data_IF_925090658963
#
_entry.id   IF_925090658963
#
_cell.length_a   1.000
_cell.length_b   1.000
_cell.length_c   1.000
_cell.angle_alpha   90.00
_cell.angle_beta   90.00
_cell.angle_gamma   90.00
#
_symmetry.space_group_name_H-M   'P 1'
#
loop_
_entity.id
_entity.type
_entity.pdbx_description
1 polymer ?
#
# COMPACT_ATOMS: atom_id res chain seq x y z
N UNK A 1 -19.31 11.19 -5.38
CA UNK A 1 -19.12 12.61 -5.47
C UNK A 1 -19.94 13.30 -6.71
N UNK A 2 -20.75 14.38 -6.33
CA UNK A 2 -21.36 15.21 -7.84
C UNK A 2 -20.61 15.12 -8.83
N UNK A 3 -21.19 15.06 -9.89
CA UNK A 3 -20.51 15.87 -11.31
C UNK A 3 -20.40 17.02 -11.39
N UNK A 4 -19.20 17.74 -11.58
CA UNK A 4 -19.07 18.86 -11.94
C UNK A 4 -18.72 19.27 -13.90
N UNK A 5 -18.83 20.55 -14.33
CA UNK A 5 -18.69 20.95 -15.58
C UNK A 5 -17.17 20.85 -15.72
N UNK A 6 -17.16 19.88 -16.92
CA UNK A 6 -15.77 19.98 -17.36
C UNK A 6 -14.56 19.24 -16.77
N UNK A 7 -15.10 17.80 -16.12
CA UNK A 7 -14.31 17.33 -15.21
C UNK A 7 -13.66 16.00 -16.24
N UNK A 8 -14.48 15.61 -17.19
CA UNK A 8 -14.35 14.35 -18.07
C UNK A 8 -13.98 15.06 -19.80
N UNK A 9 -13.48 14.57 -20.23
CA UNK A 9 -13.47 15.08 -21.92
C UNK A 9 -13.35 13.79 -22.79
N UNK A 10 -14.41 14.27 -23.89
CA UNK A 10 -14.59 13.05 -24.64
C UNK A 10 -14.04 13.38 -25.99
N UNK A 11 -14.20 12.07 -27.45
CA UNK A 11 -13.86 12.12 -28.21
C UNK A 11 -14.57 11.70 -28.97
N UNK A 12 -14.88 12.66 -30.13
CA UNK A 12 -15.53 12.23 -31.34
C UNK A 12 -14.80 11.89 -32.62
N UNK A 13 -14.20 10.40 -32.89
CA UNK A 13 -13.52 10.09 -33.80
C UNK A 13 -14.41 9.79 -35.21
N UNK A 14 -14.04 9.97 -36.18
CA UNK A 14 -14.57 9.04 -37.35
C UNK A 14 -12.86 8.73 -38.45
N UNK A 15 -13.48 7.27 -38.79
CA UNK A 15 -12.57 6.25 -39.85
C UNK A 15 -11.20 6.38 -38.70
N UNK A 16 -11.36 6.22 -37.05
CA UNK A 16 -10.18 6.53 -35.97
C UNK A 16 -9.71 7.38 -35.32
N UNK A 17 -10.24 8.71 -36.35
CA UNK A 17 -9.24 9.80 -36.48
C UNK A 17 -10.00 10.87 -35.59
N UNK A 18 -9.39 11.60 -34.34
CA UNK A 18 -10.14 12.61 -33.15
C UNK A 18 -10.36 13.54 -34.87
N UNK A 19 -12.16 13.90 -34.68
CA UNK A 19 -12.95 15.04 -35.65
C UNK A 19 -13.00 16.27 -34.26
N UNK A 20 -13.70 15.93 -33.19
CA UNK A 20 -13.66 17.24 -32.16
C UNK A 20 -13.44 16.59 -30.42
N UNK A 21 -13.43 16.89 -29.87
CA UNK A 21 -13.02 17.16 -28.34
C UNK A 21 -14.00 18.09 -27.69
N UNK A 22 -14.81 17.31 -26.77
CA UNK A 22 -15.67 18.01 -25.78
C UNK A 22 -15.56 17.62 -24.09
N UNK A 23 -16.15 18.48 -23.56
CA UNK A 23 -16.22 18.30 -22.14
C UNK A 23 -17.35 17.82 -21.63
N UNK A 24 -18.17 17.55 -20.53
CA UNK A 24 -19.06 17.25 -19.64
C UNK A 24 -19.94 18.69 -19.13
N UNK A 25 -21.07 18.84 -19.34
CA UNK A 25 -21.80 19.85 -19.04
C UNK A 25 -21.77 19.30 -17.21
N UNK A 26 -22.28 20.48 -16.26
CA UNK A 26 -22.30 19.98 -14.73
C UNK A 26 -23.73 18.89 -14.87
N UNK A 27 -24.53 18.89 -15.92
CA UNK A 27 -25.77 18.12 -15.94
C UNK A 27 -25.28 16.30 -16.39
N UNK A 28 -23.83 16.23 -16.36
CA UNK A 28 -23.26 15.22 -17.42
C UNK A 28 -23.82 15.05 -18.73
N UNK A 29 -24.71 16.21 -19.41
CA UNK A 29 -24.65 16.33 -21.02
C UNK A 29 -23.15 16.33 -21.73
N UNK A 30 -23.37 15.79 -23.01
CA UNK A 30 -22.44 15.85 -23.47
C UNK A 30 -22.42 16.43 -25.42
N UNK A 31 -22.36 17.74 -25.55
CA UNK A 31 -22.79 17.81 -26.88
C UNK A 31 -21.46 18.22 -27.70
N UNK A 32 -21.81 17.79 -28.71
CA UNK A 32 -20.53 17.58 -30.28
C UNK A 32 -21.43 18.72 -30.73
N UNK A 33 -20.64 19.45 -31.85
CA UNK A 33 -20.85 20.61 -32.90
C UNK A 33 -21.48 19.70 -34.14
N UNK A 34 -21.98 20.35 -34.78
CA UNK A 34 -23.23 19.79 -35.44
C UNK A 34 -22.13 19.54 -37.05
N UNK A 35 -21.89 18.34 -37.67
CA UNK A 35 -21.70 17.88 -38.49
C UNK A 35 -22.19 18.25 -40.04
N UNK A 36 -21.75 18.97 -40.77
CA UNK A 36 -22.41 19.15 -42.43
C UNK A 36 -22.18 17.92 -43.92
N UNK A 37 -23.22 17.81 -43.64
CA UNK A 37 -23.28 16.84 -45.16
C UNK A 37 -23.63 17.55 -46.34
N UNK A 38 -22.54 17.53 -47.78
CA UNK A 38 -22.83 17.91 -48.45
C UNK A 38 -23.23 17.05 -50.11
N UNK A 39 -23.29 15.81 -49.64
CA UNK A 39 -23.35 14.45 -50.31
C UNK A 39 -24.33 13.53 -49.28
N UNK A 40 -24.68 12.36 -50.46
CA UNK A 40 -25.69 10.95 -49.91
C UNK A 40 -24.44 10.32 -48.98
N UNK A 41 -24.37 9.14 -48.36
CA UNK A 41 -23.52 8.32 -47.97
C UNK A 41 -23.72 7.88 -46.53
N UNK A 42 -23.27 7.06 -46.07
CA UNK A 42 -22.65 6.29 -44.57
C UNK A 42 -21.97 7.47 -43.86
N UNK A 43 -22.00 7.28 -43.02
CA UNK A 43 -21.10 8.02 -41.74
C UNK A 43 -21.08 7.23 -40.21
N UNK A 44 -19.83 6.67 -40.18
CA UNK A 44 -20.03 5.89 -38.64
C UNK A 44 -18.88 6.66 -37.71
N UNK A 45 -19.42 7.04 -36.77
CA UNK A 45 -18.74 7.66 -35.82
C UNK A 45 -18.29 6.78 -34.36
N UNK A 46 -16.90 7.02 -33.82
CA UNK A 46 -17.06 6.84 -32.36
C UNK A 46 -17.21 7.91 -31.47
N UNK A 47 -17.75 7.70 -30.22
CA UNK A 47 -17.98 8.73 -29.17
C UNK A 47 -17.06 7.71 -27.69
N UNK A 48 -15.53 8.28 -27.42
CA UNK A 48 -15.48 7.81 -26.47
C UNK A 48 -14.88 8.68 -25.79
N UNK A 49 -14.65 8.05 -24.12
CA UNK A 49 -13.78 8.88 -23.20
C UNK A 49 -12.74 8.85 -23.57
N UNK A 50 -11.65 9.87 -22.80
CA UNK A 50 -10.08 9.99 -22.92
C UNK A 50 -10.32 10.42 -21.65
N UNK A 51 -9.46 8.83 -20.82
CA UNK A 51 -9.07 8.77 -19.21
C UNK A 51 -8.32 9.91 -19.53
N UNK A 52 -8.38 10.49 -18.18
CA UNK A 52 -7.75 11.33 -17.12
C UNK A 52 -6.29 10.43 -16.49
N UNK A 53 -5.83 11.64 -16.12
CA UNK A 53 -4.57 10.87 -15.07
C UNK A 53 -5.02 11.08 -13.65
N UNK A 54 -5.96 10.93 -12.89
CA UNK A 54 -6.56 10.74 -11.90
C UNK A 54 -6.42 8.97 -11.42
N UNK A 55 -5.30 8.29 -10.63
CA UNK A 55 -5.28 7.12 -10.56
C UNK A 55 -6.32 6.55 -9.73
N UNK A 56 -7.38 7.50 -9.18
CA UNK A 56 -8.29 7.29 -8.02
C UNK A 56 -9.34 6.71 -8.91
N UNK A 57 -9.94 6.90 -10.31
CA UNK A 57 -10.69 7.46 -11.13
C UNK A 57 -10.65 5.85 -12.26
N UNK A 58 -11.51 4.87 -12.06
CA UNK A 58 -11.85 3.95 -12.95
C UNK A 58 -12.81 4.75 -14.31
N UNK A 59 -11.89 5.01 -15.49
CA UNK A 59 -12.52 5.47 -16.41
C UNK A 59 -12.99 4.67 -17.02
N UNK A 60 -14.52 4.99 -18.13
CA UNK A 60 -15.43 4.41 -18.80
C UNK A 60 -14.69 3.50 -20.13
N UNK A 61 -14.33 3.08 -20.72
CA UNK A 61 -13.56 2.45 -21.90
C UNK A 61 -14.67 2.27 -23.10
N UNK A 62 -16.02 2.43 -22.93
CA UNK A 62 -17.21 2.47 -23.72
C UNK A 62 -16.57 3.32 -25.14
N UNK A 63 -16.97 2.25 -26.32
CA UNK A 63 -16.91 3.21 -27.62
C UNK A 63 -18.33 3.05 -28.28
N UNK A 64 -19.09 4.20 -27.94
CA UNK A 64 -20.25 4.56 -28.38
C UNK A 64 -20.08 4.60 -30.10
N UNK A 65 -21.19 3.61 -30.16
CA UNK A 65 -20.98 3.49 -32.06
C UNK A 65 -22.03 4.83 -32.49
N UNK A 66 -22.04 5.37 -33.30
CA UNK A 66 -23.00 6.52 -33.90
C UNK A 66 -22.88 6.19 -34.97
N UNK A 67 -24.20 6.21 -36.38
CA UNK A 67 -23.91 6.05 -37.29
C UNK A 67 -25.28 6.53 -38.12
N UNK A 68 -25.04 7.76 -39.43
CA UNK A 68 -25.43 8.66 -39.81
C UNK A 68 -25.72 8.21 -41.04
N UNK A 69 -26.63 8.04 -41.72
CA UNK A 69 -27.28 7.79 -42.94
C UNK A 69 -27.66 9.17 -43.52
N UNK A 70 -27.19 9.63 -44.54
CA UNK A 70 -27.39 10.74 -45.39
C UNK A 70 -28.57 10.37 -46.85
N UNK A 71 -29.36 10.97 -46.86
CA UNK A 71 -30.32 10.70 -48.26
C UNK A 71 -30.49 11.48 -48.98
N UNK A 72 -30.49 11.49 -50.27
CA UNK A 72 -30.98 12.81 -51.02
C UNK A 72 -32.48 12.81 -51.42
N UNK A 73 -33.05 13.45 -51.52
CA UNK A 73 -34.66 13.65 -52.12
C UNK A 73 -34.38 13.73 -53.70
N UNK A 74 -35.02 12.18 -54.57
CA UNK A 74 -34.64 12.76 -55.91
C UNK A 74 -35.52 13.60 -56.43
N UNK A 75 -36.72 14.24 -56.26
CA UNK A 75 -37.38 15.35 -56.75
C UNK A 75 -36.96 16.40 -56.34
N UNK A 76 -36.56 16.98 -55.01
CA UNK A 76 -36.32 18.19 -54.41
C UNK A 76 -34.63 18.78 -54.24
N UNK A 77 -33.84 17.11 -54.72
CA UNK A 77 -32.19 17.50 -54.17
C UNK A 77 -31.97 17.74 -53.13
N UNK A 78 -32.91 18.00 -52.03
CA UNK A 78 -32.48 18.13 -50.51
C UNK A 78 -32.01 16.86 -50.28
N UNK A 79 -30.99 17.12 -49.17
CA UNK A 79 -30.74 16.22 -47.98
C UNK A 79 -31.16 15.81 -46.78
N UNK A 80 -31.53 14.37 -46.74
CA UNK A 80 -31.55 14.87 -44.98
C UNK A 80 -30.50 12.96 -44.05
N UNK A 81 -30.76 13.48 -42.66
CA UNK A 81 -30.22 12.50 -41.98
C UNK A 81 -30.57 12.28 -41.25
N UNK A 82 -30.69 10.63 -41.20
CA UNK A 82 -31.25 9.87 -40.06
C UNK A 82 -30.26 8.98 -39.46
N UNK A 83 -30.19 9.42 -38.04
CA UNK A 83 -29.21 8.92 -37.09
C UNK A 83 -29.61 7.86 -36.20
N UNK A 84 -28.65 6.87 -36.16
CA UNK A 84 -28.97 6.01 -35.42
C UNK A 84 -27.84 5.73 -33.98
N UNK A 85 -28.51 5.89 -33.05
CA UNK A 85 -27.56 6.56 -31.33
C UNK A 85 -27.55 4.13 -31.04
N UNK A 86 -26.30 4.16 -30.09
CA UNK A 86 -26.16 2.60 -29.84
C UNK A 86 -27.03 2.74 -28.52
N UNK A 87 -27.36 1.60 -28.57
CA UNK A 87 -28.23 1.12 -26.94
C UNK A 87 -27.85 1.48 -25.64
N UNK A 88 -26.08 1.59 -25.24
CA UNK A 88 -25.70 2.46 -24.49
C UNK A 88 -25.23 4.22 -25.02
N UNK A 89 -25.37 5.05 -24.50
CA UNK A 89 -25.19 5.95 -24.14
C UNK A 89 -24.56 7.15 -23.31
N UNK A 90 -24.37 6.07 -21.91
CA UNK A 90 -24.03 6.37 -20.85
C UNK A 90 -22.47 6.08 -20.64
N UNK A 91 -22.04 7.29 -20.39
CA UNK A 91 -20.47 6.70 -20.03
C UNK A 91 -20.06 7.08 -18.60
N UNK A 92 -19.91 6.02 -17.67
CA UNK A 92 -19.80 5.60 -16.26
C UNK A 92 -18.57 5.22 -15.26
N UNK A 93 -18.01 6.36 -15.12
CA UNK A 93 -16.81 6.66 -13.85
C UNK A 93 -17.27 5.71 -12.63
N UNK A 94 -15.99 5.61 -12.09
CA UNK A 94 -16.10 5.17 -10.42
C UNK A 94 -15.05 5.77 -9.41
N UNK A 95 -15.58 6.06 -8.76
CA UNK A 95 -14.49 6.88 -7.51
C UNK A 95 -13.89 5.11 -6.84
N UNK A 96 -12.29 5.44 -7.09
CA UNK A 96 -11.54 3.95 -6.28
C UNK A 96 -10.84 4.43 -5.10
N UNK A 97 -11.38 4.18 -3.82
CA UNK A 97 -10.79 4.94 -2.42
C UNK A 97 -9.96 4.36 -2.26
N UNK A 98 -8.36 4.59 -1.94
CA UNK A 98 -7.34 4.12 -1.51
C UNK A 98 -7.68 3.34 -0.21
N UNK A 99 -6.80 2.34 -0.22
CA UNK A 99 -7.02 1.52 1.22
C UNK A 99 -5.58 1.76 1.92
N UNK A 100 -5.93 1.97 3.49
CA UNK A 100 -4.58 2.30 4.09
C UNK A 100 -4.24 0.36 4.99
N UNK A 101 -2.92 0.49 5.25
CA UNK A 101 -2.43 -0.75 6.35
C UNK A 101 -1.81 0.40 7.61
N UNK A 102 -1.52 -0.68 8.32
CA UNK A 102 -0.63 -0.29 9.58
C UNK A 102 -0.23 -1.80 10.19
N UNK A 103 1.09 -1.27 10.36
CA UNK A 103 2.10 -2.33 10.85
C UNK A 103 2.69 -1.89 12.52
N UNK A 104 2.05 -2.86 13.55
CA UNK A 104 2.12 -2.51 15.21
C UNK A 104 3.35 -3.89 15.46
N UNK A 105 4.45 -3.55 16.11
CA UNK A 105 5.14 -4.17 16.79
C UNK A 105 5.13 -4.42 18.36
N UNK A 106 5.30 -5.15 18.97
CA UNK A 106 5.69 -4.82 20.37
C UNK A 106 7.22 -4.86 20.64
N UNK A 107 7.73 -4.56 21.78
CA UNK A 107 9.10 -4.53 22.48
C UNK A 107 8.77 -4.74 23.86
N UNK A 108 9.55 -6.21 24.07
CA UNK A 108 9.85 -6.40 25.74
C UNK A 108 11.48 -6.08 25.90
N UNK A 109 11.51 -5.81 27.10
CA UNK A 109 13.05 -6.21 27.90
C UNK A 109 13.04 -6.81 29.00
N UNK A 110 13.58 -8.03 29.43
CA UNK A 110 13.76 -8.52 30.15
C UNK A 110 15.05 -8.18 31.26
N UNK A 111 14.99 -7.79 32.45
CA UNK A 111 16.37 -7.54 33.56
C UNK A 111 16.12 -6.39 33.95
N UNK A 112 15.45 -5.08 33.08
CA UNK A 112 14.95 -3.95 33.67
C UNK A 112 13.85 -3.31 32.80
N UNK A 113 13.52 -2.15 33.30
CA UNK A 113 12.49 -1.90 33.07
C UNK A 113 12.61 -1.39 31.73
N UNK A 114 11.51 -1.35 31.09
CA UNK A 114 11.40 -0.61 29.20
C UNK A 114 11.42 0.78 29.92
N UNK A 115 12.06 1.55 28.75
CA UNK A 115 12.09 3.04 29.01
C UNK A 115 11.39 3.52 27.31
N UNK A 116 10.08 4.33 27.75
CA UNK A 116 9.80 5.04 25.90
C UNK A 116 10.71 5.47 25.11
N UNK A 117 10.67 5.47 23.68
CA UNK A 117 12.08 5.46 22.78
C UNK A 117 13.81 5.17 23.04
N UNK A 118 13.85 4.36 23.74
CA UNK A 118 14.65 3.39 24.21
C UNK A 118 15.39 2.57 22.64
N UNK A 119 14.76 1.74 22.07
CA UNK A 119 14.76 1.14 21.18
C UNK A 119 13.96 1.64 19.48
N UNK A 120 14.93 1.58 18.67
CA UNK A 120 14.78 2.20 17.35
C UNK A 120 14.27 0.61 16.06
N UNK A 121 13.38 0.81 15.77
CA UNK A 121 12.57 -0.22 14.67
C UNK A 121 12.62 0.64 13.30
N UNK A 122 13.17 -0.50 12.40
CA UNK A 122 12.98 0.19 10.91
C UNK A 122 11.92 -1.05 9.68
N UNK A 123 11.01 0.07 9.11
CA UNK A 123 10.76 -0.83 8.24
C UNK A 123 11.49 -0.49 6.98
N UNK A 124 11.26 -0.91 5.96
CA UNK A 124 11.65 -1.01 4.49
C UNK A 124 11.08 -1.88 3.70
N UNK A 125 11.37 -1.31 2.35
CA UNK A 125 10.69 -2.05 1.26
C UNK A 125 11.44 -3.07 0.80
N UNK A 126 10.72 -4.05 -0.50
CA UNK A 126 11.47 -4.88 -0.93
C UNK A 126 12.62 -4.47 -1.81
N UNK A 127 13.15 -3.16 -2.00
CA UNK A 127 14.11 -2.91 -2.21
C UNK A 127 15.40 -3.05 -1.13
N UNK A 128 14.92 -2.42 0.13
CA UNK A 128 15.68 -2.31 1.57
C UNK A 128 15.93 -1.00 1.12
N UNK A 129 15.12 0.22 1.00
CA UNK A 129 15.00 1.06 1.72
C UNK A 129 14.28 1.58 2.30
N UNK A 130 14.73 2.61 3.59
CA UNK A 130 14.18 3.02 4.72
C UNK A 130 12.95 3.55 4.30
N UNK A 131 11.45 3.13 4.43
CA UNK A 131 10.21 3.47 4.26
C UNK A 131 10.32 4.63 5.84
N UNK A 132 10.18 4.13 6.96
CA UNK A 132 9.89 4.92 8.36
C UNK A 132 10.68 4.13 9.29
N UNK A 133 11.71 5.05 10.33
CA UNK A 133 12.06 4.61 11.45
C UNK A 133 10.91 4.95 13.03
N UNK A 134 10.67 3.84 14.03
CA UNK A 134 10.07 4.75 14.65
C UNK A 134 10.36 3.72 16.09
N UNK A 135 10.06 4.23 17.54
CA UNK A 135 10.62 3.98 18.42
C UNK A 135 9.57 3.85 19.33
N UNK A 136 9.80 2.67 20.41
CA UNK A 136 9.02 2.07 20.99
C UNK A 136 8.38 3.27 22.51
N UNK A 137 7.30 2.96 22.78
CA UNK A 137 6.25 3.71 23.71
C UNK A 137 7.06 3.35 24.80
N UNK A 138 6.22 3.50 26.32
CA UNK A 138 6.63 2.98 27.63
C UNK A 138 5.91 1.45 27.49
N UNK A 139 5.29 1.09 27.01
CA UNK A 139 4.35 0.39 27.24
C UNK A 139 5.38 -0.83 26.67
N UNK A 140 5.93 -0.48 25.25
CA UNK A 140 6.62 -1.34 24.54
C UNK A 140 5.95 -1.30 23.12
N UNK A 141 4.98 -0.67 22.90
CA UNK A 141 4.14 -0.33 21.72
C UNK A 141 5.72 -0.07 20.61
N UNK A 142 5.63 -0.30 19.37
CA UNK A 142 6.19 0.22 17.91
C UNK A 142 5.09 0.01 16.75
N UNK A 143 4.71 1.32 16.57
CA UNK A 143 3.94 1.74 15.81
C UNK A 143 4.50 2.69 14.87
N UNK A 144 4.09 1.90 13.26
CA UNK A 144 4.19 2.23 12.22
C UNK A 144 3.41 3.36 11.85
N UNK A 145 3.35 4.63 11.21
CA UNK A 145 2.09 5.19 10.41
C UNK A 145 1.51 4.28 9.36
N UNK A 146 0.59 4.81 8.97
CA UNK A 146 -0.04 4.22 7.67
C UNK A 146 -0.05 3.92 6.37
N UNK A 147 0.19 2.95 5.88
CA UNK A 147 0.69 2.77 4.23
C UNK A 147 -1.06 2.43 3.35
N UNK A 148 -0.76 4.29 2.75
CA UNK A 148 -1.75 3.74 2.00
C UNK A 148 -1.82 3.02 0.10
N UNK A 149 -2.55 2.83 -0.32
CA UNK A 149 -2.32 1.58 -1.44
C UNK A 149 -3.57 2.06 -2.27
N UNK A 150 -3.47 2.75 -3.44
CA UNK A 150 -4.33 3.88 -4.48
C UNK A 150 -4.31 2.40 -5.23
N UNK A 151 -5.03 2.87 -6.50
CA UNK A 151 -5.35 1.96 -7.83
C UNK A 151 -4.29 1.37 -8.55
N UNK A 152 -3.05 2.05 -8.60
CA UNK A 152 -1.49 1.67 -8.76
C UNK A 152 -1.15 0.59 -8.64
N UNK A 153 -1.32 0.26 -6.83
CA UNK A 153 -0.87 -0.17 -6.27
C UNK A 153 -1.15 -1.64 -6.17
N UNK A 154 -2.06 -2.44 -6.75
CA UNK A 154 -2.90 -3.30 -6.45
C UNK A 154 -1.56 -4.47 -6.63
N UNK A 155 -1.47 -5.66 -6.52
CA UNK A 155 -0.85 -6.33 -6.35
C UNK A 155 0.10 -6.87 -4.89
N UNK A 156 0.97 -7.09 -4.87
CA UNK A 156 2.02 -8.00 -3.67
C UNK A 156 2.72 -7.36 -3.34
N UNK A 157 2.79 -6.10 -2.13
CA UNK A 157 3.86 -5.47 -1.39
C UNK A 157 4.60 -6.36 -0.21
N UNK A 158 5.65 -6.10 -0.01
CA UNK A 158 6.80 -6.35 0.79
C UNK A 158 7.63 -5.65 1.58
N UNK A 159 7.37 -5.84 3.04
CA UNK A 159 8.15 -4.93 3.67
C UNK A 159 9.31 -5.57 4.63
N UNK A 160 10.10 -5.15 5.40
CA UNK A 160 10.89 -5.95 6.54
C UNK A 160 10.96 -4.93 7.60
N UNK A 161 10.61 -5.60 8.96
CA UNK A 161 10.88 -4.88 10.29
C UNK A 161 11.75 -5.49 11.06
N UNK A 162 12.69 -4.80 11.26
CA UNK A 162 14.14 -4.88 12.36
C UNK A 162 14.53 -4.16 13.35
N UNK A 163 14.76 -4.48 14.24
CA UNK A 163 15.31 -3.86 15.67
C UNK A 163 16.55 -3.06 15.03
N UNK A 164 16.77 -1.95 15.23
CA UNK A 164 18.24 -1.12 14.36
C UNK A 164 19.23 -1.29 16.07
N UNK A 165 19.97 -2.56 15.72
CA UNK A 165 21.13 -2.61 17.06
C UNK A 165 22.11 -1.45 16.61
N UNK A 166 22.11 -0.64 17.96
CA UNK A 166 23.34 0.37 18.07
C UNK A 166 24.74 -0.04 17.80
N UNK A 167 25.43 0.37 17.20
CA UNK A 167 26.92 0.26 17.39
C UNK A 167 27.51 0.10 19.15
N UNK A 168 27.09 1.15 19.43
CA UNK A 168 27.60 1.05 20.90
C UNK A 168 25.99 0.29 21.74
N UNK A 169 26.97 -1.06 22.16
CA UNK A 169 25.92 -1.26 22.76
C UNK A 169 25.87 -1.42 24.20
N UNK A 170 24.70 -1.31 24.88
CA UNK A 170 24.45 -1.53 25.91
C UNK A 170 25.47 -2.59 26.67
N UNK A 171 26.20 -2.42 28.13
CA UNK A 171 26.70 -3.96 28.67
C UNK A 171 25.84 -4.68 29.11
N UNK A 172 26.10 -5.83 28.97
CA UNK A 172 24.85 -7.24 29.23
C UNK A 172 23.89 -6.76 28.39
N UNK A 173 23.76 -6.71 27.48
CA UNK A 173 21.98 -6.22 26.56
C UNK A 173 22.87 -7.21 25.61
N UNK A 174 21.42 -8.31 25.28
CA UNK A 174 21.62 -9.11 24.33
C UNK A 174 20.31 -7.97 23.22
N UNK A 175 20.60 -7.94 22.28
CA UNK A 175 19.45 -7.52 21.17
C UNK A 175 18.79 -8.46 20.47
N UNK A 176 17.53 -8.69 20.22
CA UNK A 176 16.63 -9.40 19.09
C UNK A 176 17.05 -9.33 17.65
N UNK A 177 17.57 -10.26 16.97
CA UNK A 177 17.89 -10.15 15.71
C UNK A 177 16.70 -10.29 14.77
N UNK A 178 15.63 -10.68 15.33
CA UNK A 178 14.53 -10.36 14.70
C UNK A 178 14.27 -9.71 13.07
N UNK A 179 14.19 -10.58 12.15
CA UNK A 179 13.69 -9.85 11.39
C UNK A 179 11.82 -10.71 10.44
N UNK A 180 11.10 -9.67 10.36
CA UNK A 180 10.00 -9.84 10.45
C UNK A 180 9.84 -9.14 9.04
N UNK A 181 9.41 -10.38 7.71
CA UNK A 181 8.80 -9.73 6.36
C UNK A 181 6.84 -9.72 6.73
N UNK A 182 6.99 -8.31 6.03
CA UNK A 182 5.23 -8.06 6.22
C UNK A 182 5.15 -8.30 4.55
N UNK A 183 4.05 -9.22 4.27
CA UNK A 183 3.35 -9.35 2.84
C UNK A 183 2.03 -8.00 2.36
N UNK A 184 1.84 -7.40 2.27
CA UNK A 184 0.33 -6.67 1.96
C UNK A 184 -0.06 -7.19 0.34
N UNK A 185 -1.14 -7.68 0.39
CA UNK A 185 -1.68 -8.08 -1.10
C UNK A 185 -2.62 -7.14 -0.91
N UNK A 186 -2.37 -6.58 -1.99
CA UNK A 186 -3.63 -5.77 -2.29
C UNK A 186 -4.45 -5.80 -4.00
N UNK A 187 -5.70 -6.26 -3.24
CA UNK A 187 -6.81 -6.73 -4.21
C UNK A 187 -7.33 -5.90 -4.63
N UNK A 188 -7.92 -5.85 -5.66
CA UNK A 188 -9.32 -5.01 -6.92
C UNK A 188 -10.51 -5.88 -7.02
N UNK A 189 -11.73 -5.66 -6.31
CA UNK A 189 -12.49 -6.61 -6.62
C UNK A 189 -13.80 -5.64 -7.02
N UNK A 190 -14.30 -5.60 -8.37
CA UNK A 190 -15.09 -4.30 -8.95
C UNK A 190 -13.90 -2.98 -8.79
N UNK A 191 -14.83 -2.18 -8.39
CA UNK A 191 -14.39 -0.53 -8.29
C UNK A 191 -13.83 -0.38 -6.81
N UNK A 192 -13.38 -1.23 -6.25
CA UNK A 192 -13.00 -1.44 -4.46
C UNK A 192 -11.90 -1.72 -4.48
N UNK A 193 -10.97 -1.52 -3.68
CA UNK A 193 -9.77 -2.33 -3.29
C UNK A 193 -9.94 -2.71 -1.78
N UNK A 194 -8.92 -3.86 -1.39
CA UNK A 194 -8.87 -4.49 -0.47
C UNK A 194 -7.63 -5.31 0.32
N UNK A 195 -7.15 -5.49 1.61
CA UNK A 195 -5.84 -5.21 1.36
C UNK A 195 -6.03 -6.50 3.01
N UNK A 196 -4.99 -7.59 2.36
CA UNK A 196 -4.48 -8.80 3.40
C UNK A 196 -3.38 -8.86 3.51
N UNK A 197 -3.02 -8.60 5.17
CA UNK A 197 -1.74 -8.44 5.48
C UNK A 197 -1.06 -10.06 6.37
N UNK A 198 0.12 -10.69 5.99
CA UNK A 198 0.49 -11.64 6.52
C UNK A 198 2.22 -10.98 7.05
N UNK A 199 2.44 -11.76 8.11
CA UNK A 199 3.40 -11.33 8.63
C UNK A 199 4.41 -13.00 9.14
N UNK A 200 5.87 -12.84 8.75
CA UNK A 200 6.61 -14.02 8.85
C UNK A 200 7.89 -13.62 9.66
N UNK A 201 8.26 -14.22 10.63
CA UNK A 201 9.73 -14.09 11.30
C UNK A 201 10.72 -14.98 11.42
N UNK A 202 11.74 -14.13 11.24
CA UNK A 202 13.17 -15.17 11.19
C UNK A 202 14.51 -14.55 12.29
N UNK A 203 14.76 -15.10 13.31
CA UNK A 203 15.96 -15.13 13.44
C UNK A 203 15.65 -14.64 14.75
N UNK A 204 14.54 -14.56 15.13
CA UNK A 204 13.53 -13.75 16.25
C UNK A 204 14.05 -14.77 17.55
N UNK A 205 13.72 -14.33 19.25
CA UNK A 205 13.62 -14.87 20.38
C UNK A 205 12.20 -15.02 21.19
N UNK A 206 11.48 -15.59 21.68
CA UNK A 206 10.54 -15.55 22.27
C UNK A 206 10.98 -14.65 23.54
N UNK A 207 10.18 -14.47 24.58
CA UNK A 207 10.56 -13.87 26.51
C UNK A 207 11.20 -15.03 26.75
N UNK A 208 11.55 -16.26 26.63
CA UNK A 208 12.30 -17.40 27.46
C UNK A 208 13.53 -17.57 26.47
N UNK A 209 13.90 -17.07 25.13
CA UNK A 209 15.01 -17.07 24.64
C UNK A 209 14.63 -18.07 23.33
N UNK A 210 13.43 -18.70 23.29
CA UNK A 210 13.39 -19.97 22.38
C UNK A 210 13.50 -18.96 21.00
N UNK A 211 14.00 -19.34 19.68
CA UNK A 211 13.70 -19.19 18.40
C UNK A 211 12.67 -19.52 18.19
N UNK A 212 11.76 -17.99 17.14
CA UNK A 212 10.97 -17.78 17.04
C UNK A 212 10.56 -18.09 15.55
N UNK A 213 11.66 -18.62 15.00
CA UNK A 213 11.91 -19.02 13.19
C UNK A 213 10.42 -19.70 12.55
N UNK A 214 10.28 -18.92 11.79
CA UNK A 214 8.99 -19.42 10.96
C UNK A 214 7.47 -19.26 11.35
N UNK A 215 7.23 -18.30 12.40
CA UNK A 215 6.73 -17.98 13.32
C UNK A 215 5.92 -17.03 12.77
N UNK A 216 4.69 -16.12 13.09
CA UNK A 216 3.53 -14.98 12.64
C UNK A 216 4.18 -13.87 14.12
N UNK A 217 5.65 -13.77 14.79
CA UNK A 217 6.41 -13.23 15.41
C UNK A 217 6.24 -11.82 15.62
N UNK A 218 5.72 -11.36 16.42
CA UNK A 218 5.82 -9.82 16.22
C UNK A 218 6.40 -8.99 17.47
N UNK A 219 7.19 -9.34 18.16
CA UNK A 219 7.69 -9.15 19.41
C UNK A 219 9.04 -9.51 19.25
N UNK A 220 9.75 -7.81 19.70
CA UNK A 220 11.24 -8.05 19.63
C UNK A 220 11.85 -8.02 21.24
N UNK A 221 12.65 -9.24 21.62
CA UNK A 221 12.64 -9.50 23.23
C UNK A 221 14.24 -9.43 23.07
N UNK A 222 14.53 -8.10 24.64
CA UNK A 222 15.92 -8.08 24.68
C UNK A 222 16.10 -8.32 25.60
N UNK A 223 16.87 -8.69 26.38
CA UNK A 223 17.84 -8.81 27.62
C UNK A 223 18.49 -8.16 27.91
N UNK A 224 18.62 -7.62 29.06
CA UNK A 224 19.80 -7.53 30.10
C UNK A 224 20.31 -8.54 31.37
N UNK A 225 21.73 -8.80 30.94
CA UNK A 225 22.31 -9.54 32.61
C UNK A 225 23.10 -7.87 32.75
N UNK A 226 22.48 -7.99 34.39
CA UNK A 226 23.38 -7.29 35.05
C UNK A 226 24.84 -7.67 35.61
N UNK A 227 25.66 -6.85 35.70
CA UNK A 227 27.32 -7.50 36.16
C UNK A 227 26.96 -8.39 37.28
N UNK A 228 27.78 -9.46 37.36
CA UNK A 228 27.81 -10.39 38.71
C UNK A 228 28.29 -9.09 39.78
N UNK A 229 27.26 -8.87 41.07
CA UNK A 229 27.78 -8.29 41.85
C UNK A 229 28.24 -8.53 42.47
N UNK A 230 29.66 -8.32 43.67
CA UNK A 230 30.86 -8.71 43.67
C UNK A 230 30.51 -9.63 45.03
N UNK A 231 29.51 -9.55 45.79
CA UNK A 231 29.30 -10.83 46.78
C UNK A 231 28.77 -12.40 46.34
N UNK A 232 28.54 -12.09 44.66
CA UNK A 232 28.82 -13.40 44.43
C UNK A 232 30.40 -14.23 44.24
N UNK A 233 31.21 -13.52 43.89
CA UNK A 233 32.62 -13.80 43.90
C UNK A 233 32.96 -14.08 45.28
N UNK A 234 32.39 -12.92 46.18
CA UNK A 234 33.55 -13.20 47.81
C UNK A 234 32.70 -14.83 48.29
N UNK A 235 31.48 -15.35 48.14
CA UNK A 235 31.08 -16.47 48.67
C UNK A 235 31.48 -17.40 47.78
N UNK A 236 32.32 -17.30 46.47
CA UNK A 236 33.22 -18.67 46.07
C UNK A 236 34.36 -18.51 46.59
N UNK A 237 35.08 -17.20 46.42
CA UNK A 237 36.56 -17.16 47.03
C UNK A 237 36.32 -17.60 48.96
N UNK A 238 35.12 -17.40 49.38
CA UNK A 238 35.15 -18.07 50.96
C UNK A 238 34.78 -19.66 50.74
N UNK A 239 34.47 -20.24 49.96
CA UNK A 239 34.31 -21.22 49.79
C UNK A 239 35.91 -22.44 49.33
N UNK A 240 36.49 -21.46 48.18
CA UNK A 240 37.68 -21.95 48.08
C UNK A 240 38.57 -21.97 49.37
N UNK A 241 38.71 -20.57 50.46
CA UNK A 241 39.60 -20.96 51.53
C UNK A 241 39.34 -21.54 52.74
N UNK A 242 37.78 -22.36 52.75
CA UNK A 242 37.39 -23.06 53.65
C UNK A 242 38.29 -24.41 53.39
N UNK A 243 37.98 -24.74 52.08
CA UNK A 243 38.32 -26.04 51.25
C UNK A 243 40.58 -26.56 51.49
N UNK A 244 40.70 -25.09 51.24
CA UNK A 244 42.18 -25.06 51.73
C UNK A 244 42.69 -25.03 52.81
N UNK A 245 41.82 -24.84 53.45
CA UNK A 245 42.36 -24.75 55.00
C UNK A 245 42.27 -26.01 55.51
N UNK A 246 41.58 -26.83 55.33
CA UNK A 246 41.27 -28.67 55.52
C UNK A 246 42.19 -29.69 55.13
N UNK A 247 43.04 -29.35 53.99
CA UNK A 247 44.09 -29.48 53.26
C UNK A 247 45.57 -29.58 54.26
N UNK A 248 46.08 -28.77 54.57
CA UNK A 248 47.23 -28.38 55.38
C UNK A 248 47.00 -28.67 56.86
N UNK A 249 46.23 -29.57 57.56
CA UNK A 249 46.57 -30.06 58.78
C UNK A 249 46.48 -31.55 58.92
N UNK A 250 47.17 -32.64 58.16
CA UNK A 250 47.35 -33.76 57.99
C UNK A 250 48.60 -33.99 57.72
#
# INVERSE_FOLDING_TARGET
KALEADAFTFELLENGNVIQTKKNAADGSITFDAIEYSAEGEHTYTVREKAGNDTNIDYDTMNAEVKVKVTKDAATGLLSTAVTMPEDTEFNNYVVSPVVTKFDFTKKLAGRELKAGEFSFVLKDAAGNVVETVKNDAAGNVTFSELSFDNTKVGTHTYTVEEVIPENKEFGMTYDKMKATVTVEVAKNGHSLTTVTNVTSKGGVDADGNATNGTADKEFNNKVTPPETPESNQKNLLFLKRNMTSLVTS
#
